data_IF_397699776511
#
_entry.id   IF_397699776511
#
_cell.length_a   1.000
_cell.length_b   1.000
_cell.length_c   1.000
_cell.angle_alpha   90.00
_cell.angle_beta   90.00
_cell.angle_gamma   90.00
#
_symmetry.space_group_name_H-M   'P 1'
#
loop_
_entity.id
_entity.type
_entity.pdbx_description
1 polymer ?
#
# COMPACT_ATOMS: atom_id res chain seq x y z
N UNK A 1 -15.11 0.59 -11.14
CA UNK A 1 -14.32 -0.05 -11.07
C UNK A 1 -13.16 0.48 -10.06
N UNK A 2 -12.94 -0.48 -8.96
CA UNK A 2 -12.01 0.31 -8.31
C UNK A 2 -10.21 -0.04 -8.39
N UNK A 3 -9.89 1.10 -8.62
CA UNK A 3 -8.55 1.54 -9.68
C UNK A 3 -7.60 2.10 -8.41
N UNK A 4 -6.63 1.64 -8.37
CA UNK A 4 -4.90 2.26 -7.46
C UNK A 4 -4.18 2.94 -8.98
N UNK A 5 -4.19 4.27 -8.60
CA UNK A 5 -2.99 4.83 -9.66
C UNK A 5 -1.88 5.39 -8.83
N UNK A 6 -0.60 4.89 -9.52
CA UNK A 6 0.51 5.26 -8.85
C UNK A 6 0.80 6.86 -8.57
N UNK A 7 1.14 7.06 -7.48
CA UNK A 7 1.24 8.58 -7.62
C UNK A 7 2.56 8.59 -7.07
N UNK A 8 3.53 7.90 -6.58
CA UNK A 8 5.06 7.94 -6.25
C UNK A 8 5.80 6.54 -5.82
N UNK A 9 6.50 6.25 -6.67
CA UNK A 9 7.23 5.21 -6.59
C UNK A 9 8.72 5.30 -5.61
N UNK A 10 9.43 4.40 -5.14
CA UNK A 10 10.60 4.46 -4.23
C UNK A 10 10.34 5.27 -2.89
N UNK A 11 9.61 5.44 -2.49
CA UNK A 11 9.53 6.38 -1.42
C UNK A 11 10.08 5.57 -0.06
N UNK A 12 11.52 6.23 0.14
CA UNK A 12 12.37 5.43 1.68
C UNK A 12 11.58 6.03 2.91
N UNK A 13 12.14 5.70 3.85
CA UNK A 13 11.61 5.48 5.34
C UNK A 13 10.84 4.28 5.91
N UNK A 14 10.86 3.35 4.98
CA UNK A 14 10.03 2.27 5.05
C UNK A 14 10.76 1.05 5.37
N UNK A 15 10.70 0.41 6.51
CA UNK A 15 11.19 -1.20 6.11
C UNK A 15 11.61 -1.46 4.67
N UNK A 16 12.07 -0.98 3.55
CA UNK A 16 12.01 -1.17 2.30
C UNK A 16 11.67 0.01 1.59
N UNK A 17 11.58 0.01 0.31
CA UNK A 17 10.85 1.17 -0.47
C UNK A 17 9.78 1.05 -0.63
N UNK A 18 8.73 1.84 -0.50
CA UNK A 18 7.49 1.72 -0.78
C UNK A 18 6.77 2.94 -1.88
N UNK A 19 5.85 1.92 -2.47
CA UNK A 19 4.89 2.88 -3.38
C UNK A 19 3.44 3.39 -2.84
N UNK A 20 3.11 4.56 -3.24
CA UNK A 20 2.01 5.06 -2.48
C UNK A 20 1.50 5.30 -4.17
N UNK A 21 0.21 4.68 -3.72
CA UNK A 21 -1.45 4.81 -4.75
C UNK A 21 -2.56 5.91 -4.39
N UNK A 22 -2.87 6.67 -5.13
CA UNK A 22 -4.32 7.52 -4.82
C UNK A 22 -5.28 5.94 -5.57
N UNK A 23 -6.41 5.62 -4.85
CA UNK A 23 -7.48 4.76 -4.91
C UNK A 23 -9.16 5.78 -4.96
N UNK A 24 -9.59 4.51 -5.62
CA UNK A 24 -10.80 5.11 -6.30
C UNK A 24 -11.92 3.85 -6.22
N UNK A 25 -12.24 3.68 -5.52
CA UNK A 25 -13.26 3.74 -4.53
C UNK A 25 -12.43 4.23 -3.04
N UNK A 26 -12.49 5.27 -2.19
CA UNK A 26 -12.23 5.25 -0.94
C UNK A 26 -11.94 4.22 0.06
N UNK A 27 -11.50 3.78 0.76
CA UNK A 27 -11.34 3.00 1.84
C UNK A 27 -11.70 3.47 3.37
N UNK A 28 -12.85 3.54 3.94
CA UNK A 28 -12.71 3.79 5.28
C UNK A 28 -12.42 5.80 5.30
N UNK A 29 -12.64 6.82 4.12
CA UNK A 29 -12.13 7.79 3.98
C UNK A 29 -11.33 8.06 3.31
N UNK A 30 -10.19 6.62 3.56
CA UNK A 30 -8.88 7.16 3.11
C UNK A 30 -8.84 6.67 1.05
N UNK A 31 -8.14 7.94 0.85
CA UNK A 31 -8.06 8.05 -0.68
C UNK A 31 -6.31 8.01 -0.98
N UNK A 32 -5.72 7.31 -0.52
CA UNK A 32 -4.37 7.43 -0.22
C UNK A 32 -4.02 5.78 -0.02
N UNK A 33 -3.20 5.33 -0.10
CA UNK A 33 -2.29 4.01 0.23
C UNK A 33 -0.97 3.54 0.28
N UNK A 34 -0.18 3.36 0.98
CA UNK A 34 1.23 2.91 0.63
C UNK A 34 1.31 1.25 0.95
N UNK A 35 2.06 1.33 0.38
CA UNK A 35 2.27 -0.12 -0.12
C UNK A 35 3.85 -0.70 0.34
N UNK A 36 3.89 -0.94 1.14
CA UNK A 36 5.56 -1.80 1.32
C UNK A 36 5.95 -3.14 1.58
N UNK A 37 7.27 -3.92 1.17
CA UNK A 37 7.39 -5.23 1.61
C UNK A 37 8.60 -4.74 2.87
N UNK A 38 8.10 -5.62 4.09
CA UNK A 38 8.97 -5.74 4.88
C UNK A 38 9.40 -6.86 5.10
N UNK A 39 11.57 -7.05 4.99
CA UNK A 39 11.60 -8.42 4.64
C UNK A 39 11.95 -9.20 6.06
N UNK A 40 12.07 -10.36 5.72
CA UNK A 40 12.23 -11.67 7.15
C UNK A 40 13.63 -10.73 7.63
N UNK A 41 13.47 -10.80 8.98
CA UNK A 41 14.18 -9.85 10.07
C UNK A 41 14.11 -11.11 11.42
N UNK A 42 15.38 -10.92 11.80
CA UNK A 42 15.13 -11.75 12.91
C UNK A 42 14.32 -12.83 13.84
N UNK A 43 14.08 -13.42 12.73
CA UNK A 43 12.58 -14.77 12.99
C UNK A 43 11.56 -14.15 13.21
N UNK A 44 11.04 -12.85 12.74
CA UNK A 44 9.31 -12.30 12.03
C UNK A 44 9.71 -12.87 10.53
N UNK A 45 8.65 -13.64 10.29
CA UNK A 45 8.24 -13.45 8.42
C UNK A 45 8.25 -12.06 8.17
N UNK A 46 8.62 -12.01 6.84
CA UNK A 46 8.27 -10.81 5.81
C UNK A 46 6.60 -10.88 5.84
N UNK A 47 6.38 -9.58 5.59
CA UNK A 47 4.72 -8.91 5.39
C UNK A 47 4.94 -7.82 4.38
N UNK A 48 3.38 -7.90 3.29
CA UNK A 48 3.32 -6.97 2.75
C UNK A 48 2.62 -5.83 3.35
N UNK A 49 2.46 -4.91 3.62
CA UNK A 49 2.21 -3.95 4.35
C UNK A 49 1.49 -2.97 3.47
N UNK A 50 -0.13 -2.60 3.51
CA UNK A 50 -0.63 -1.83 3.45
C UNK A 50 -0.97 -0.62 4.41
N UNK A 51 -0.76 0.59 4.92
CA UNK A 51 -1.49 1.76 5.06
C UNK A 51 -2.31 2.67 4.41
N UNK A 52 -3.23 2.67 5.13
CA UNK A 52 -4.22 3.97 4.57
C UNK A 52 -3.92 5.57 4.99
N UNK A 53 -4.26 6.27 4.00
CA UNK A 53 -3.89 7.83 4.32
C UNK A 53 -4.54 8.51 3.27
N UNK A 54 -4.83 9.74 3.74
CA UNK A 54 -5.20 11.07 3.02
C UNK A 54 -4.26 11.49 2.38
N UNK A 55 -4.41 12.11 1.29
CA UNK A 55 -3.74 13.62 0.90
C UNK A 55 -2.48 14.18 1.64
N UNK A 56 -3.12 14.78 2.92
CA UNK A 56 -2.32 15.03 4.10
C UNK A 56 -1.28 14.48 4.73
N UNK A 57 -1.14 13.05 4.46
CA UNK A 57 -0.34 12.28 5.35
C UNK A 57 -0.61 11.63 6.88
N UNK A 58 -2.39 12.25 6.99
CA UNK A 58 -2.92 11.54 7.99
C UNK A 58 -3.35 9.90 7.88
N UNK A 59 -1.71 9.32 8.51
CA UNK A 59 -2.04 7.59 8.55
C UNK A 59 -3.78 7.93 9.51
N UNK A 60 -4.54 6.70 8.81
CA UNK A 60 -6.40 6.84 9.51
C UNK A 60 -5.30 5.50 10.64
N UNK A 61 -4.26 5.00 10.84
CA UNK A 61 -4.15 4.06 11.62
C UNK A 61 -3.42 4.63 13.00
N UNK A 62 -4.15 5.06 13.93
CA UNK A 62 -4.03 5.03 15.50
C UNK A 62 -4.14 3.54 15.90
N UNK A 63 -4.84 2.68 14.91
CA UNK A 63 -4.94 1.41 15.81
C UNK A 63 -3.90 0.34 15.03
N UNK A 64 -3.15 -0.68 15.71
CA UNK A 64 -1.93 -1.00 15.70
C UNK A 64 -2.01 -2.63 14.74
N UNK A 65 -3.43 -2.95 14.07
CA UNK A 65 -4.13 -3.49 13.65
C UNK A 65 -3.43 -3.56 12.29
N UNK A 66 -3.32 -4.95 11.66
CA UNK A 66 -3.32 -5.19 10.74
C UNK A 66 -4.35 -4.22 9.53
N UNK A 67 -4.52 -3.54 8.49
CA UNK A 67 -4.71 -2.60 7.09
C UNK A 67 -5.47 -3.63 6.41
N UNK A 68 -6.38 -3.56 6.10
CA UNK A 68 -6.89 -4.41 4.60
C UNK A 68 -5.87 -4.74 3.68
N UNK A 69 -5.32 -5.87 3.00
CA UNK A 69 -4.27 -5.88 2.15
C UNK A 69 -3.10 -5.98 2.67
N UNK A 70 -2.87 -6.45 3.95
CA UNK A 70 -1.86 -6.51 4.94
C UNK A 70 -1.28 -7.91 4.71
N UNK A 71 -0.53 -8.97 4.32
CA UNK A 71 -0.47 -10.25 4.42
C UNK A 71 1.10 -10.73 4.78
N UNK A 72 1.12 -11.96 5.33
CA UNK A 72 2.57 -12.75 5.36
C UNK A 72 3.07 -13.17 4.13
N UNK A 73 4.26 -12.66 3.94
CA UNK A 73 5.04 -13.39 2.31
C UNK A 73 6.76 -12.84 3.01
N UNK A 74 7.09 -13.62 2.15
CA UNK A 74 8.14 -13.03 1.82
C UNK A 74 9.19 -13.04 -0.14
N UNK A 75 8.00 -12.92 -0.85
CA UNK A 75 7.52 -12.22 -1.82
C UNK A 75 6.76 -10.93 -1.97
N UNK A 76 7.35 -9.94 -2.44
CA UNK A 76 6.61 -8.93 -2.78
C UNK A 76 5.60 -8.62 -3.74
N UNK A 77 3.86 -8.36 -4.04
CA UNK A 77 3.28 -8.48 -4.93
C UNK A 77 2.37 -7.33 -4.56
N UNK A 78 2.29 -6.09 -5.01
CA UNK A 78 1.78 -5.13 -4.87
C UNK A 78 -0.15 -5.47 -5.29
N UNK A 79 -0.32 -5.97 -6.73
CA UNK A 79 -1.24 -6.51 -7.54
C UNK A 79 -2.04 -7.08 -6.19
N UNK A 80 -1.48 -8.26 -5.94
CA UNK A 80 -2.47 -8.64 -4.73
C UNK A 80 -2.58 -8.13 -3.29
N UNK A 81 -1.41 -7.15 -2.93
CA UNK A 81 -1.91 -6.50 -1.55
C UNK A 81 -3.31 -5.44 -2.00
N UNK A 82 -3.46 -5.02 -2.79
CA UNK A 82 -4.46 -3.65 -3.51
C UNK A 82 -5.33 -4.56 -3.60
N UNK A 83 -5.57 -6.04 -4.82
CA UNK A 83 -6.63 -6.70 -4.53
C UNK A 83 -7.34 -6.94 -3.56
N UNK A 84 -6.43 -7.26 -2.34
CA UNK A 84 -7.03 -8.00 -1.15
C UNK A 84 -7.48 -6.46 -0.25
N UNK A 85 -6.94 -5.34 -0.62
CA UNK A 85 -7.32 -4.32 0.07
C UNK A 85 -8.74 -3.69 -0.07
N UNK A 86 -9.18 -3.61 -1.42
CA UNK A 86 -10.30 -3.51 -1.58
C UNK A 86 -10.63 -3.79 -3.11
N UNK A 87 -10.08 -4.45 -3.83
CA UNK A 87 -10.16 -4.93 -5.47
C UNK A 87 -9.82 -4.74 -6.39
N UNK A 88 -8.82 -3.62 -5.99
CA UNK A 88 -8.35 -2.20 -6.98
C UNK A 88 -7.31 -3.11 -8.17
N UNK A 89 -7.40 -2.63 -9.35
CA UNK A 89 -6.25 -2.88 -10.11
C UNK A 89 -5.15 -1.92 -10.29
N UNK A 90 -4.09 -1.69 -10.46
CA UNK A 90 -3.12 -0.59 -10.67
C UNK A 90 -3.22 -0.46 -12.05
N UNK A 91 -3.35 1.13 -12.09
CA UNK A 91 -3.81 2.02 -13.54
C UNK A 91 -2.19 2.94 -13.43
N UNK A 92 -1.68 2.53 -14.30
CA UNK A 92 -0.34 3.25 -14.98
C UNK A 92 -0.88 5.04 -14.92
N UNK A 93 -0.46 6.14 -14.17
CA UNK A 93 -0.63 7.10 -14.85
C UNK A 93 0.39 7.61 -16.16
N UNK A 94 -0.40 7.59 -17.26
CA UNK A 94 0.46 8.14 -19.08
C UNK A 94 1.81 9.53 -18.14
N UNK A 95 3.03 8.72 -18.69
CA UNK A 95 4.41 9.10 -18.71
C UNK A 95 4.08 10.95 -18.11
N UNK A 96 4.73 11.29 -17.32
CA UNK A 96 4.95 12.07 -16.75
C UNK A 96 6.38 12.65 -17.65
N UNK A 97 6.78 12.97 -18.25
CA UNK A 97 8.05 13.17 -19.18
C UNK A 97 9.11 14.03 -18.22
#
# INVERSE_FOLDING_TARGET
MATAEMVVDGLPGFAGLATLYRIDPPINGADHLIVYHRPRVAGQPGQMTVALGTEDGVSLSADIRPQPGTYITDEPNHHLALQLAGGYRIVENGDFT
#
